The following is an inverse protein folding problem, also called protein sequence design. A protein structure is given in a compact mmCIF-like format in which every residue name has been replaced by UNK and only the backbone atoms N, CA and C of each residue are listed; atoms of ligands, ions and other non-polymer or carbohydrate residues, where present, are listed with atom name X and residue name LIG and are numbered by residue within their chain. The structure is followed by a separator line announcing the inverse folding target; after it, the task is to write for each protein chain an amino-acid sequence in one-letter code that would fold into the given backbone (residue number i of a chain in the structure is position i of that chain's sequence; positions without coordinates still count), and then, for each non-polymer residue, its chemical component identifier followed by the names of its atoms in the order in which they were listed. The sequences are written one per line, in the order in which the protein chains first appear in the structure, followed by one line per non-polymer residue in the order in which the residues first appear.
data_IF_199329173305
#
_entry.id   IF_199329173305
#
_cell.length_a   1.000
_cell.length_b   1.000
_cell.length_c   1.000
_cell.angle_alpha   90.00
_cell.angle_beta   90.00
_cell.angle_gamma   90.00
#
_symmetry.space_group_name_H-M   'P 1'
#
loop_
_entity.id
_entity.type
_entity.pdbx_description
1 polymer ?
#
# COMPACT_ATOMS: atom_id res chain seq x y z
N UNK A 1 -3.28 14.41 -8.33
CA UNK A 1 -3.20 15.27 -7.16
C UNK A 1 -1.22 15.60 -7.36
N UNK A 2 -0.84 16.77 -6.71
CA UNK A 2 0.88 16.81 -6.36
C UNK A 2 1.01 15.88 -4.79
N UNK A 3 2.10 15.03 -5.29
CA UNK A 3 2.22 14.63 -4.28
C UNK A 3 2.79 14.81 -2.96
N UNK A 4 2.32 14.25 -1.86
CA UNK A 4 2.16 14.82 -0.47
C UNK A 4 3.15 14.14 0.00
N UNK A 5 4.64 14.27 1.06
CA UNK A 5 5.14 13.59 1.64
C UNK A 5 4.59 13.42 2.94
N UNK A 6 5.05 11.62 3.12
CA UNK A 6 4.05 11.35 4.07
C UNK A 6 4.43 11.35 5.92
N UNK A 7 4.12 12.53 6.29
CA UNK A 7 5.35 12.39 7.72
C UNK A 7 3.70 13.17 8.96
N UNK A 8 4.24 13.16 10.14
CA UNK A 8 3.51 13.54 10.90
C UNK A 8 2.84 15.29 10.85
N UNK A 9 3.55 15.69 10.13
CA UNK A 9 3.58 17.45 9.97
C UNK A 9 2.93 17.62 8.82
N UNK A 10 2.45 16.13 8.07
CA UNK A 10 2.05 16.53 6.76
C UNK A 10 0.30 15.95 6.64
N UNK A 11 -0.28 15.90 8.24
CA UNK A 11 -1.45 15.00 8.67
C UNK A 11 -2.68 15.67 8.43
N UNK A 12 -2.30 17.09 8.48
CA UNK A 12 -3.73 18.13 8.31
C UNK A 12 -3.85 18.21 6.39
N UNK A 13 -2.46 18.17 5.67
CA UNK A 13 -2.74 17.88 4.23
C UNK A 13 -3.15 16.50 3.37
N UNK A 14 -2.69 15.48 4.31
CA UNK A 14 -3.71 14.06 4.00
C UNK A 14 -4.62 14.19 4.02
N UNK A 15 -5.20 14.56 5.51
CA UNK A 15 -6.49 14.73 6.05
C UNK A 15 -7.75 15.35 4.75
N UNK A 16 -7.08 16.69 4.46
CA UNK A 16 -7.93 18.01 3.44
C UNK A 16 -7.84 16.39 2.15
N UNK A 17 -6.85 16.39 1.63
CA UNK A 17 -6.71 15.01 0.41
C UNK A 17 -8.29 14.28 1.16
N UNK A 18 -8.23 13.06 1.45
CA UNK A 18 -8.51 12.49 1.92
C UNK A 18 -10.55 12.61 1.88
N UNK A 19 -10.83 13.76 2.83
CA UNK A 19 -11.86 14.65 2.92
C UNK A 19 -12.35 14.77 1.31
N UNK A 20 -11.52 15.41 0.66
CA UNK A 20 -11.95 15.81 -0.83
C UNK A 20 -12.44 14.17 -1.96
N UNK A 21 -11.99 12.97 -1.54
CA UNK A 21 -12.28 12.02 -2.18
C UNK A 21 -13.44 11.70 -1.16
N UNK A 22 -13.64 11.53 -0.19
CA UNK A 22 -14.55 10.47 0.58
C UNK A 22 -15.71 11.69 0.84
N UNK A 23 -15.93 12.38 1.02
CA UNK A 23 -16.85 13.53 1.23
C UNK A 23 -17.24 13.46 2.93
N UNK A 24 -18.54 12.66 2.99
CA UNK A 24 -18.95 12.40 4.38
C UNK A 24 -19.09 10.94 4.46
N UNK A 25 -18.40 10.31 3.79
CA UNK A 25 -18.18 8.98 4.06
C UNK A 25 -17.05 8.59 4.99
N UNK A 26 -17.25 7.79 6.37
CA UNK A 26 -16.26 7.43 7.17
C UNK A 26 -16.63 5.94 7.40
N UNK A 27 -17.45 5.27 7.51
CA UNK A 27 -17.78 3.85 7.91
C UNK A 27 -16.48 2.93 7.33
N UNK A 28 -16.51 2.96 5.75
CA UNK A 28 -15.94 2.01 5.22
C UNK A 28 -14.48 2.69 4.05
N UNK A 29 -13.98 3.96 4.48
CA UNK A 29 -13.02 4.75 3.67
C UNK A 29 -11.92 4.86 4.72
N UNK A 30 -10.86 5.26 3.85
CA UNK A 30 -9.58 5.71 4.94
C UNK A 30 -9.90 6.89 5.25
N UNK A 31 -10.44 7.66 6.18
CA UNK A 31 -10.72 8.62 7.27
C UNK A 31 -9.83 9.30 7.53
N UNK A 32 -9.09 8.42 8.48
CA UNK A 32 -8.10 9.45 9.08
C UNK A 32 -6.48 9.38 8.61
N UNK A 33 -5.80 10.21 8.57
CA UNK A 33 -4.64 10.72 8.14
C UNK A 33 -3.57 9.38 8.75
N UNK A 34 -3.46 8.86 9.89
CA UNK A 34 -3.01 8.09 10.53
C UNK A 34 -3.17 6.79 10.11
N UNK A 35 -3.93 6.50 9.70
CA UNK A 35 -3.97 5.21 8.82
C UNK A 35 -2.75 4.95 7.47
N UNK A 36 -2.94 6.30 6.72
CA UNK A 36 -2.53 6.37 5.49
C UNK A 36 -0.54 6.40 6.30
N UNK A 37 -0.48 6.69 7.21
CA UNK A 37 1.08 6.89 7.99
C UNK A 37 1.09 5.41 8.56
N UNK A 38 0.56 4.98 8.76
CA UNK A 38 0.60 3.68 9.34
C UNK A 38 0.95 2.69 8.34
N UNK A 39 0.03 2.79 6.92
CA UNK A 39 0.17 2.12 6.01
C UNK A 39 1.62 2.42 5.30
N UNK A 40 2.27 3.56 5.30
CA UNK A 40 3.84 3.86 4.40
C UNK A 40 4.76 3.21 5.69
N UNK A 41 4.43 3.06 6.96
CA UNK A 41 5.35 2.34 7.90
C UNK A 41 5.13 0.97 7.89
N UNK A 42 4.12 0.32 7.39
CA UNK A 42 4.20 -1.45 7.23
C UNK A 42 4.55 -1.82 6.08
N UNK A 43 4.10 -0.48 5.05
CA UNK A 43 5.28 -0.77 3.47
C UNK A 43 6.70 -0.47 3.42
N UNK A 44 7.08 0.21 4.44
CA UNK A 44 8.62 0.20 4.52
C UNK A 44 9.19 -0.72 5.19
N UNK A 45 8.35 -1.37 6.21
CA UNK A 45 9.19 -2.61 6.83
C UNK A 45 9.08 -4.02 5.64
N UNK A 46 7.76 -4.11 4.86
CA UNK A 46 8.25 -5.15 3.87
C UNK A 46 8.67 -4.92 3.01
N UNK A 47 8.84 -3.58 2.02
CA UNK A 47 10.00 -3.98 1.20
C UNK A 47 11.18 -3.86 1.55
N UNK A 48 11.84 -2.88 2.74
CA UNK A 48 12.97 -3.02 3.31
C UNK A 48 13.39 -4.78 3.82
N UNK A 49 12.45 -5.44 4.09
CA UNK A 49 12.92 -6.89 4.53
C UNK A 49 12.71 -7.48 3.00
N UNK A 50 12.06 -7.29 2.25
CA UNK A 50 12.18 -8.06 1.15
C UNK A 50 13.45 -7.95 0.44
N UNK A 51 14.10 -6.40 0.44
CA UNK A 51 14.93 -6.15 -0.59
C UNK A 51 16.34 -5.89 0.13
N UNK A 52 16.25 -6.69 1.31
CA UNK A 52 17.71 -6.00 2.90
C UNK A 52 18.00 -4.94 2.54
N UNK A 53 17.78 -3.73 1.85
CA UNK A 53 17.85 -2.84 1.71
C UNK A 53 17.34 -1.19 1.65
N UNK A 54 17.51 -0.37 2.80
CA UNK A 54 16.57 0.86 2.32
C UNK A 54 16.89 1.60 1.18
N UNK A 55 18.10 1.63 0.37
CA UNK A 55 18.46 2.10 -0.74
C UNK A 55 17.75 1.40 -1.80
N UNK A 56 17.20 0.49 -1.83
CA UNK A 56 16.94 -0.57 -2.85
C UNK A 56 15.40 -0.34 -2.89
N UNK A 57 14.48 -0.19 -2.14
CA UNK A 57 13.25 0.31 -1.64
C UNK A 57 12.70 1.46 -2.43
N UNK A 58 14.03 2.32 -3.19
CA UNK A 58 13.07 3.65 -3.91
C UNK A 58 12.87 3.02 -5.06
N UNK A 59 11.33 3.23 -5.00
CA UNK A 59 10.54 3.07 -6.86
C UNK A 59 9.61 1.99 -6.53
N UNK A 60 9.53 1.68 -5.10
CA UNK A 60 8.65 0.86 -4.74
C UNK A 60 6.95 1.44 -4.50
N UNK A 61 5.92 0.95 -4.74
CA UNK A 61 4.72 1.25 -4.81
C UNK A 61 3.69 0.37 -4.01
N UNK A 62 3.09 1.17 -2.95
CA UNK A 62 1.98 0.54 -2.32
C UNK A 62 0.64 0.74 -2.90
N UNK A 63 -0.38 0.15 -3.36
CA UNK A 63 -1.88 0.13 -3.53
C UNK A 63 -2.69 -0.19 -2.34
N UNK A 64 -3.43 0.83 -1.88
CA UNK A 64 -4.12 -0.44 -0.70
C UNK A 64 -5.52 0.93 -0.68
N UNK A 65 -6.81 -0.67 -0.38
CA UNK A 65 -8.06 -0.16 -0.94
C UNK A 65 -9.12 -0.22 0.69
N UNK A 66 -9.67 0.35 0.78
CA UNK A 66 -10.23 0.16 2.28
C UNK A 66 -11.62 -0.41 1.85
N UNK A 67 -11.67 -1.06 2.96
CA UNK A 67 -13.25 -1.65 3.35
C UNK A 67 -13.02 -3.02 3.46
N UNK A 68 -14.17 -4.41 3.57
CA UNK A 68 -13.75 -5.34 3.69
C UNK A 68 -14.01 -6.61 2.53
N UNK A 69 -13.87 -7.46 2.44
CA UNK A 69 -14.71 -8.07 1.01
C UNK A 69 -15.91 -8.46 1.78
N UNK A 70 -16.98 -7.83 1.03
CA UNK A 70 -18.37 -8.43 0.74
C UNK A 70 -18.76 -9.63 0.06
N UNK A 71 -19.44 -10.78 0.89
CA UNK A 71 -19.59 -11.96 0.35
C UNK A 71 -20.29 -11.63 -1.22
N UNK A 72 -20.28 -12.66 -1.99
CA UNK A 72 -20.53 -12.70 -3.29
C UNK A 72 -22.04 -12.58 -3.51
N UNK A 73 -22.64 -12.92 -2.86
CA UNK A 73 -23.94 -12.62 -2.56
C UNK A 73 -24.56 -11.43 -2.49
N UNK A 74 -23.92 -10.50 -1.82
CA UNK A 74 -24.34 -8.71 -1.79
C UNK A 74 -24.03 -8.02 -2.18
N UNK A 75 -25.41 -7.82 -3.10
CA UNK A 75 -25.91 -7.27 -4.31
C UNK A 75 -25.13 -5.91 -4.29
N UNK A 76 -25.00 -4.74 -3.32
CA UNK A 76 -25.12 -3.56 -3.08
C UNK A 76 -23.47 -3.30 -2.96
N UNK A 77 -23.08 -2.10 -4.26
CA UNK A 77 -21.71 -1.46 -4.02
C UNK A 77 -21.77 -0.55 -2.23
N UNK A 78 -20.68 -0.50 -1.94
CA UNK A 78 -19.94 0.22 -0.66
C UNK A 78 -19.08 1.27 -1.39
N UNK A 79 -18.75 2.56 -0.91
CA UNK A 79 -18.08 3.72 -1.15
C UNK A 79 -16.51 3.40 -0.24
N UNK A 80 -15.67 3.47 -0.97
CA UNK A 80 -14.80 3.25 -0.23
C UNK A 80 -13.41 3.77 -0.93
N UNK A 81 -12.26 3.87 -0.87
CA UNK A 81 -10.81 4.79 -0.87
C UNK A 81 -10.23 3.68 -0.99
N UNK A 82 -9.13 4.11 -2.75
CA UNK A 82 -7.79 3.79 -2.71
C UNK A 82 -7.09 4.69 -2.55
N UNK A 83 -5.53 4.36 -2.59
CA UNK A 83 -4.12 5.10 -2.22
C UNK A 83 -3.35 4.45 -3.07
N UNK A 84 -2.76 5.38 -3.08
CA UNK A 84 -1.59 4.91 -4.07
C UNK A 84 -0.03 5.63 -3.59
N UNK A 85 0.67 4.90 -2.65
CA UNK A 85 1.85 5.59 -1.97
C UNK A 85 3.36 4.85 -2.91
N UNK A 86 3.97 6.01 -3.18
CA UNK A 86 5.15 5.73 -3.80
C UNK A 86 6.55 5.62 -2.40
N UNK A 87 7.65 5.11 -2.65
CA UNK A 87 8.82 4.98 -1.87
C UNK A 87 9.67 6.01 -2.91
N UNK A 88 10.13 6.95 -2.90
CA UNK A 88 11.21 7.97 -3.08
C UNK A 88 12.18 7.58 -2.68
N UNK A 89 13.38 8.46 -2.84
CA UNK A 89 14.58 8.54 -1.99
C UNK A 89 14.34 8.19 -0.39
N UNK A 90 13.95 9.28 -0.32
CA UNK A 90 14.33 9.57 1.36
C UNK A 90 13.03 8.30 2.45
N UNK A 91 11.50 8.64 1.81
CA UNK A 91 10.18 8.49 2.42
C UNK A 91 9.37 8.70 1.41
N UNK A 92 7.85 7.65 1.98
CA UNK A 92 6.64 7.10 1.60
C UNK A 92 5.59 8.54 0.88
N UNK A 93 5.54 8.91 -0.62
CA UNK A 93 4.86 9.68 -0.99
C UNK A 93 3.32 9.52 -1.45
N UNK A 94 1.92 10.02 -0.45
CA UNK A 94 1.09 9.81 -0.97
C UNK A 94 0.50 10.56 -2.44
N UNK A 95 0.76 9.37 -3.80
CA UNK A 95 0.94 10.29 -5.18
C UNK A 95 -0.65 10.08 -5.81
N UNK A 96 -1.69 9.08 -4.83
CA UNK A 96 -2.82 9.31 -5.31
C UNK A 96 -4.12 8.58 -4.17
N UNK A 97 -5.01 9.32 -4.15
CA UNK A 97 -6.48 9.19 -3.73
C UNK A 97 -7.47 9.24 -4.69
N UNK A 98 -8.11 7.51 -4.76
CA UNK A 98 -9.13 7.41 -5.57
C UNK A 98 -10.28 7.11 -4.72
N UNK A 99 -11.74 7.21 -5.47
CA UNK A 99 -12.91 6.66 -5.02
C UNK A 99 -13.26 5.12 -5.67
N UNK A 100 -13.11 4.08 -4.83
CA UNK A 100 -13.36 2.94 -5.75
C UNK A 100 -15.15 2.82 -4.71
N UNK A 101 -15.57 1.82 -5.48
CA UNK A 101 -16.69 1.26 -5.90
C UNK A 101 -16.57 -0.54 -5.02
N UNK A 102 -16.11 -0.71 -3.90
CA UNK A 102 -16.64 -1.98 -3.87
C UNK A 102 -17.58 -2.82 -4.16
N UNK A 103 -17.14 -4.38 -4.82
CA UNK A 103 -17.86 -5.17 -4.54
C UNK A 103 -17.36 -6.38 -3.67
N UNK A 104 -16.62 -7.64 -3.96
CA UNK A 104 -15.97 -8.35 -3.82
C UNK A 104 -14.52 -8.16 -3.51
N UNK A 105 -14.04 -7.05 -4.03
CA UNK A 105 -12.00 -6.91 -4.28
C UNK A 105 -12.50 -5.90 -3.26
N UNK A 106 -12.38 -6.10 -2.35
CA UNK A 106 -12.20 -5.02 -0.81
C UNK A 106 -11.12 -5.26 -0.43
N UNK A 107 -10.41 -4.29 0.54
CA UNK A 107 -9.72 -4.77 1.51
C UNK A 107 -8.04 -5.30 1.23
N UNK A 108 -7.89 -5.19 0.08
CA UNK A 108 -6.68 -5.51 -0.73
C UNK A 108 -5.26 -4.80 -0.71
N UNK A 109 -4.40 -4.81 -0.27
CA UNK A 109 -2.97 -3.78 -0.54
C UNK A 109 -2.03 -5.27 -1.20
N UNK A 110 -1.49 -4.57 -2.29
CA UNK A 110 -0.33 -4.83 -3.14
C UNK A 110 0.66 -3.98 -3.01
N UNK A 111 1.68 -4.34 -2.71
CA UNK A 111 3.25 -4.03 -2.29
C UNK A 111 4.02 -4.57 -4.55
N UNK A 112 4.18 -3.64 -5.35
CA UNK A 112 4.64 -3.58 -6.62
C UNK A 112 6.56 -3.04 -6.56
N UNK A 113 6.92 -3.91 -6.50
CA UNK A 113 8.31 -4.15 -7.41
C UNK A 113 8.55 -3.68 -8.64
N UNK A 114 9.96 -3.25 -8.83
CA UNK A 114 10.59 -3.10 -9.80
C UNK A 114 11.33 -4.10 -10.49
N UNK A 115 11.56 -4.93 -11.37
CA UNK A 115 12.00 -5.88 -11.67
C UNK A 115 13.61 -5.82 -10.71
N UNK A 116 14.47 -4.88 -10.84
CA UNK A 116 15.49 -4.62 -9.80
C UNK A 116 15.34 -4.55 -8.18
N UNK A 117 14.15 -4.75 -8.04
CA UNK A 117 14.06 -4.86 -6.24
C UNK A 117 13.76 -6.25 -6.80
N UNK A 118 12.73 -7.30 -7.74
CA UNK A 118 12.40 -8.32 -7.55
C UNK A 118 13.52 -9.26 -7.50
N UNK A 119 14.62 -8.62 -8.08
CA UNK A 119 15.86 -10.04 -8.40
C UNK A 119 16.69 -9.88 -7.18
N UNK A 120 16.51 -8.56 -6.65
CA UNK A 120 17.28 -8.63 -4.82
C UNK A 120 16.32 -9.57 -4.26
N UNK A 121 14.84 -9.50 -3.81
CA UNK A 121 13.93 -10.09 -3.35
C UNK A 121 14.26 -11.58 -3.20
N UNK A 122 14.10 -12.21 -4.94
CA UNK A 122 14.54 -13.71 -4.79
C UNK A 122 15.88 -13.81 -4.72
N UNK A 123 16.83 -13.15 -4.76
CA UNK A 123 17.96 -13.56 -4.54
C UNK A 123 18.26 -13.69 -2.55
N UNK A 124 18.08 -12.69 -2.22
CA UNK A 124 17.56 -12.83 -0.77
C UNK A 124 17.01 -13.80 -0.06
N UNK A 125 16.17 -14.16 -0.71
CA UNK A 125 14.88 -15.65 -0.62
C UNK A 125 15.45 -16.53 -0.50
N UNK A 126 16.20 -16.65 -2.06
CA UNK A 126 17.25 -17.72 -2.18
C UNK A 126 18.07 -18.04 -1.10
N UNK A 127 18.92 -17.47 -0.89
CA UNK A 127 19.64 -17.81 0.05
C UNK A 127 20.03 -17.80 1.56
N UNK A 128 18.16 -17.95 1.93
CA UNK A 128 17.55 -18.56 3.01
C UNK A 128 17.49 -19.73 2.99
N UNK A 129 17.20 -20.37 2.03
CA UNK A 129 16.81 -21.96 2.11
C UNK A 129 17.65 -23.09 1.16
N UNK A 130 17.48 -24.62 1.75
CA UNK A 130 18.10 -25.44 0.69
C UNK A 130 16.97 -26.16 0.34
N UNK A 131 17.24 -26.87 -0.82
CA UNK A 131 16.30 -27.63 -1.42
C UNK A 131 16.89 -29.18 -1.44
N UNK A 132 15.91 -29.82 -0.75
CA UNK A 132 16.45 -31.33 -0.37
C UNK A 132 15.95 -32.22 -1.73
N UNK A 133 16.82 -32.65 -2.57
CA UNK A 133 16.17 -33.14 -3.74
C UNK A 133 15.84 -34.58 -3.56
N UNK A 134 14.68 -35.49 -3.80
CA UNK A 134 14.55 -36.63 -3.47
C UNK A 134 15.24 -37.71 -4.49
N UNK A 135 15.60 -38.93 -3.98
CA UNK A 135 16.37 -40.00 -4.23
C UNK A 135 15.32 -40.54 -5.69
N UNK A 136 16.07 -40.46 -6.52
CA UNK A 136 15.66 -41.13 -7.23
C UNK A 136 15.72 -42.95 -7.42
#
# INVERSE_FOLDING_TARGET
MKPIKITVQATNEIQIALRAVNGTATAHTLHDAVDIIDLAKQAEKTVVCLVAAKARAQGAVLVHTSGDSVARAYQNSRKATTVRLERRSSDWYLVDISEAKINTEAGKQKLWLSEAQDAFAITELRAQYSIIKPAV
#
